data_IF_386215023166
#
_entry.id   IF_386215023166
#
_cell.length_a   1.000
_cell.length_b   1.000
_cell.length_c   1.000
_cell.angle_alpha   90.00
_cell.angle_beta   90.00
_cell.angle_gamma   90.00
#
_symmetry.space_group_name_H-M   'P 1'
#
loop_
_entity.id
_entity.type
_entity.pdbx_description
1 polymer ?
#
# COMPACT_ATOMS: atom_id res chain seq x y z
N UNK A 1 11.24 6.77 -3.88
CA UNK A 1 11.11 5.56 -4.42
C UNK A 1 10.20 5.87 -5.83
N UNK A 2 10.84 5.27 -6.69
CA UNK A 2 10.54 5.54 -8.07
C UNK A 2 9.49 4.40 -8.73
N UNK A 3 9.18 3.38 -8.12
CA UNK A 3 8.67 2.11 -8.64
C UNK A 3 7.08 2.33 -9.64
N UNK A 4 7.31 2.05 -11.17
CA UNK A 4 6.09 2.35 -11.87
C UNK A 4 5.11 1.77 -11.86
N UNK A 5 5.12 0.67 -10.66
CA UNK A 5 3.49 -0.12 -10.27
C UNK A 5 3.00 0.69 -8.93
N UNK A 6 3.71 1.63 -8.44
CA UNK A 6 2.99 2.71 -7.54
C UNK A 6 1.68 3.76 -8.23
N UNK A 7 2.28 3.63 -9.84
CA UNK A 7 1.06 4.77 -9.93
C UNK A 7 -0.10 4.17 -10.62
N UNK A 8 0.25 2.72 -11.00
CA UNK A 8 -1.02 2.17 -11.46
C UNK A 8 -2.57 2.59 -10.41
N UNK A 9 -3.55 2.49 -11.38
CA UNK A 9 -4.77 2.78 -10.77
C UNK A 9 -5.03 1.18 -9.42
N UNK A 10 -6.01 1.39 -8.67
CA UNK A 10 -6.34 -0.52 -8.40
C UNK A 10 -6.90 -0.99 -9.30
N UNK A 11 -6.88 -2.36 -8.64
CA UNK A 11 -7.48 -3.32 -9.99
C UNK A 11 -7.79 -4.61 -9.27
N UNK A 12 -9.61 -4.44 -8.68
CA UNK A 12 -10.12 -5.49 -8.66
C UNK A 12 -9.87 -7.02 -8.80
N UNK A 13 -9.34 -7.29 -10.38
CA UNK A 13 -8.76 -8.28 -10.57
C UNK A 13 -10.22 -8.97 -11.25
N UNK A 14 -9.98 -9.88 -11.40
CA UNK A 14 -11.32 -10.84 -11.64
C UNK A 14 -11.62 -12.43 -11.20
N UNK A 15 -12.70 -12.80 -10.45
CA UNK A 15 -13.73 -13.82 -9.92
C UNK A 15 -14.64 -13.69 -8.54
N UNK A 16 -14.46 -14.31 -8.21
CA UNK A 16 -15.22 -14.50 -6.95
C UNK A 16 -14.84 -14.53 -5.28
N UNK A 17 -13.69 -15.01 -5.20
CA UNK A 17 -12.67 -14.73 -4.02
C UNK A 17 -12.47 -13.57 -3.58
N UNK A 18 -13.60 -12.75 -2.57
CA UNK A 18 -13.40 -11.69 -2.57
C UNK A 18 -11.91 -11.56 -0.91
N UNK A 19 -10.78 -10.50 -0.70
CA UNK A 19 -9.90 -10.29 0.08
C UNK A 19 -9.76 -9.35 0.10
N UNK A 20 -9.24 -8.55 1.21
CA UNK A 20 -9.07 -7.27 1.74
C UNK A 20 -8.04 -7.02 1.00
N UNK A 21 -7.21 -5.96 0.62
CA UNK A 21 -6.35 -5.38 0.45
C UNK A 21 -6.63 -4.18 -0.11
N UNK A 22 -4.81 -3.36 0.11
CA UNK A 22 -4.53 -2.06 -0.08
C UNK A 22 -4.10 -1.66 -1.17
N UNK A 23 -3.85 -0.10 -1.83
CA UNK A 23 -3.39 -0.20 -3.36
C UNK A 23 -2.83 1.76 -2.55
N UNK A 24 -2.21 1.77 -3.25
CA UNK A 24 -1.01 3.30 -3.36
C UNK A 24 -1.47 4.24 -4.09
N UNK A 25 -2.30 5.49 -3.60
CA UNK A 25 -2.63 6.47 -4.04
C UNK A 25 -1.46 7.61 -4.11
N UNK A 26 -0.81 7.44 -5.39
CA UNK A 26 0.14 8.18 -5.62
C UNK A 26 -0.22 10.01 -5.36
N UNK A 27 -1.72 10.46 -5.10
CA UNK A 27 -1.89 11.87 -5.80
C UNK A 27 -2.30 12.35 -4.25
N UNK A 28 -2.42 11.50 -3.18
CA UNK A 28 -2.90 11.54 -1.98
C UNK A 28 -1.82 10.97 -1.23
N UNK A 29 -0.54 10.41 -1.67
CA UNK A 29 0.45 9.75 -0.86
C UNK A 29 -0.15 9.15 0.16
N UNK A 30 -0.65 8.36 0.05
CA UNK A 30 -1.62 7.59 1.06
C UNK A 30 -2.19 6.06 0.52
N UNK A 31 -2.35 4.54 1.26
CA UNK A 31 -2.52 3.65 1.13
C UNK A 31 -4.36 3.37 1.42
N UNK A 32 -4.88 3.21 0.47
CA UNK A 32 -6.18 3.10 0.56
C UNK A 32 -6.65 1.82 0.31
N UNK A 33 -7.92 1.41 1.10
CA UNK A 33 -8.30 -0.35 0.87
C UNK A 33 -9.01 -0.37 -0.23
N UNK A 34 -9.50 -1.23 -1.31
CA UNK A 34 -9.96 -2.11 -1.64
C UNK A 34 -10.34 -3.56 -1.69
N UNK A 35 -10.90 -4.31 -2.55
CA UNK A 35 -11.65 -5.76 -2.22
C UNK A 35 -10.64 -6.25 -3.91
N UNK A 36 -9.92 -7.30 -3.52
CA UNK A 36 -9.69 -7.62 -4.99
C UNK A 36 -10.33 -8.91 -4.65
N UNK A 37 -10.56 -9.29 -6.32
CA UNK A 37 -11.57 -10.49 -6.55
C UNK A 37 -10.85 -11.73 -6.67
N UNK A 38 -9.26 -12.17 -5.95
CA UNK A 38 -8.57 -13.36 -6.08
C UNK A 38 -8.17 -13.64 -6.81
N UNK A 39 -8.32 -12.95 -8.53
CA UNK A 39 -7.36 -13.70 -9.77
C UNK A 39 -6.52 -12.34 -10.50
N UNK A 40 -5.51 -12.32 -11.15
CA UNK A 40 -5.32 -11.09 -11.62
C UNK A 40 -5.16 -9.41 -11.24
N UNK A 41 -4.85 -8.51 -11.37
CA UNK A 41 -5.18 -7.47 -10.90
C UNK A 41 -3.13 -6.89 -11.86
N UNK A 42 -2.94 -5.72 -10.55
CA UNK A 42 -1.78 -5.53 -11.20
C UNK A 42 -1.03 -5.54 -9.35
N UNK A 43 0.48 -4.83 -9.71
CA UNK A 43 1.07 -5.00 -8.78
C UNK A 43 1.05 -3.74 -7.45
N UNK A 44 0.22 -2.84 -7.43
CA UNK A 44 -0.10 -1.79 -6.77
C UNK A 44 -1.17 -2.84 -5.91
N UNK A 45 -0.97 -3.30 -5.44
CA UNK A 45 -1.43 -4.43 -4.40
C UNK A 45 -0.99 -4.76 -2.94
N UNK A 46 -0.96 -4.41 -2.13
CA UNK A 46 -0.46 -4.79 -0.47
C UNK A 46 -1.54 -5.18 0.29
N UNK A 47 -1.18 -6.15 1.19
CA UNK A 47 -2.19 -6.77 2.18
C UNK A 47 -1.57 -6.00 3.65
N UNK A 48 -0.68 -4.90 3.68
CA UNK A 48 -1.61 -3.58 4.31
C UNK A 48 -1.05 -2.58 4.49
N UNK A 49 -1.04 -1.52 4.71
CA UNK A 49 -0.71 0.16 4.71
C UNK A 49 0.56 0.34 4.97
N UNK A 50 1.20 -0.62 6.00
CA UNK A 50 2.62 -0.57 6.50
C UNK A 50 3.59 -0.83 4.73
N UNK A 51 3.25 -2.04 4.51
CA UNK A 51 3.98 -2.53 3.18
C UNK A 51 3.69 -1.59 1.52
N UNK A 52 2.45 -1.19 1.99
CA UNK A 52 1.95 -0.48 1.09
C UNK A 52 2.79 1.09 0.80
N UNK A 53 3.13 1.42 2.18
CA UNK A 53 3.78 2.96 2.24
C UNK A 53 5.26 2.32 2.07
N UNK A 54 5.53 1.56 2.95
CA UNK A 54 7.13 1.37 2.68
C UNK A 54 7.33 1.05 0.91
N UNK A 55 6.23 0.45 0.33
CA UNK A 55 7.00 0.01 -1.13
C UNK A 55 7.66 1.62 -1.96
N UNK A 56 6.31 2.62 -1.86
CA UNK A 56 5.46 3.25 -2.67
C UNK A 56 5.85 4.74 -1.95
N UNK A 57 5.35 5.00 -0.76
CA UNK A 57 5.82 6.23 -0.32
C UNK A 57 7.40 6.51 0.16
N UNK A 58 7.71 7.91 -0.80
CA UNK A 58 8.99 8.43 0.42
C UNK A 58 8.87 9.05 1.09
N UNK A 59 7.79 9.07 2.06
CA UNK A 59 7.33 9.63 3.40
C UNK A 59 7.36 8.69 4.43
N UNK A 60 7.44 7.28 3.81
CA UNK A 60 7.33 5.94 4.76
C UNK A 60 8.16 5.90 6.40
N UNK A 61 9.15 6.34 6.02
CA UNK A 61 10.03 6.38 7.41
C UNK A 61 9.79 7.27 8.01
N UNK A 62 8.77 8.16 7.95
CA UNK A 62 8.61 9.39 8.75
C UNK A 62 6.85 8.31 9.79
N UNK A 63 6.45 8.05 8.41
CA UNK A 63 4.89 7.32 8.98
C UNK A 63 5.31 6.18 9.65
N UNK A 64 6.42 5.18 9.18
CA UNK A 64 6.39 4.07 9.88
C UNK A 64 7.95 4.21 10.09
N UNK A 65 8.05 5.00 11.48
CA UNK A 65 9.56 4.65 12.19
C UNK A 65 9.80 3.49 12.39
N UNK A 66 11.03 2.71 12.09
CA UNK A 66 11.78 1.58 12.52
C UNK A 66 12.76 1.71 13.35
N UNK A 67 13.57 2.64 14.06
CA UNK A 67 14.12 3.07 14.82
C UNK A 67 13.38 2.98 15.86
N UNK A 68 13.64 1.64 17.26
CA UNK A 68 13.32 1.40 18.28
C UNK A 68 13.15 2.68 19.23
N UNK A 69 14.13 3.62 18.77
CA UNK A 69 14.04 4.95 19.63
C UNK A 69 12.50 6.33 18.93
N UNK A 70 12.23 6.44 18.31
CA UNK A 70 11.94 6.90 17.61
C UNK A 70 9.96 6.26 17.70
N UNK A 71 10.03 4.81 17.57
CA UNK A 71 8.48 4.47 17.94
C UNK A 71 7.78 4.68 19.23
N UNK A 72 8.34 5.39 20.14
CA UNK A 72 8.20 5.78 21.21
C UNK A 72 7.63 7.24 21.25
N UNK A 73 8.08 7.92 20.35
CA UNK A 73 7.43 9.63 20.22
C UNK A 73 6.14 9.62 19.85
N UNK A 74 5.56 8.52 19.26
CA UNK A 74 4.16 8.92 18.20
C UNK A 74 2.99 8.09 19.30
N UNK A 75 3.53 7.79 21.07
CA UNK A 75 2.55 7.48 21.88
C UNK A 75 2.54 8.62 23.25
#
# INVERSE_FOLDING_TARGET
KPYKFCRLPMDPGQGTNFSFAVYYDHKQDKCMPFFYQGQGGNANRFRNERECLRNCSINSEKTYPMDGEKSFLYF
#
